data_IF_485043033017
#
_entry.id   IF_485043033017
#
_cell.length_a   1.000
_cell.length_b   1.000
_cell.length_c   1.000
_cell.angle_alpha   90.00
_cell.angle_beta   90.00
_cell.angle_gamma   90.00
#
_symmetry.space_group_name_H-M   'P 1'
#
loop_
_entity.id
_entity.type
_entity.pdbx_description
1 polymer ?
#
# COMPACT_ATOMS: atom_id res chain seq x y z
N UNK A 1 -24.65 16.46 24.44
CA UNK A 1 -23.33 15.90 23.76
C UNK A 1 -24.31 14.62 22.46
N UNK A 2 -23.45 14.89 21.26
CA UNK A 2 -24.14 13.82 20.40
C UNK A 2 -23.24 12.90 20.35
N UNK A 3 -23.97 11.91 20.38
CA UNK A 3 -23.66 10.52 20.03
C UNK A 3 -22.59 10.56 18.89
N UNK A 4 -21.12 9.51 19.09
CA UNK A 4 -20.41 9.60 17.80
C UNK A 4 -20.50 9.16 17.08
N UNK A 5 -20.60 9.50 15.33
CA UNK A 5 -21.39 8.99 14.72
C UNK A 5 -20.60 7.40 14.28
N UNK A 6 -21.60 6.85 14.19
CA UNK A 6 -20.85 4.92 13.54
C UNK A 6 -19.77 4.80 12.73
N UNK A 7 -19.22 3.81 12.76
CA UNK A 7 -18.13 4.20 11.67
C UNK A 7 -18.36 3.82 10.65
N UNK A 8 -18.33 3.49 9.38
CA UNK A 8 -18.52 3.07 8.00
C UNK A 8 -18.22 2.01 7.71
N UNK A 9 -19.11 0.89 7.58
CA UNK A 9 -19.16 -0.45 6.91
C UNK A 9 -17.74 -0.59 6.22
N UNK A 10 -16.39 -1.57 6.93
CA UNK A 10 -15.61 -1.71 5.86
C UNK A 10 -16.14 -2.77 4.61
N UNK A 11 -16.08 -2.29 3.29
CA UNK A 11 -16.50 -2.53 2.02
C UNK A 11 -15.88 -3.58 1.27
N UNK A 12 -16.49 -5.13 0.98
CA UNK A 12 -15.74 -5.69 0.45
C UNK A 12 -14.64 -5.29 -0.43
N UNK A 13 -14.93 -3.92 -1.05
CA UNK A 13 -13.42 -3.69 -1.95
C UNK A 13 -12.61 -3.10 -1.04
N UNK A 14 -12.90 -2.57 0.01
CA UNK A 14 -11.37 -2.28 1.17
C UNK A 14 -10.85 -3.46 1.66
N UNK A 15 -11.43 -4.43 2.07
CA UNK A 15 -11.69 -5.72 2.51
C UNK A 15 -10.39 -6.60 1.34
N UNK A 16 -10.57 -5.94 0.19
CA UNK A 16 -9.79 -6.91 -0.57
C UNK A 16 -8.43 -6.14 -1.31
N UNK A 17 -8.45 -4.62 -1.47
CA UNK A 17 -7.26 -4.32 -0.94
C UNK A 17 -6.78 -4.36 0.09
N UNK A 18 -6.64 -4.31 0.96
CA UNK A 18 -6.21 -4.81 2.42
C UNK A 18 -5.23 -6.46 2.81
N UNK A 19 -6.45 -6.99 1.96
CA UNK A 19 -5.67 -8.50 1.68
C UNK A 19 -4.68 -8.19 0.31
N UNK A 20 -5.21 -7.80 -0.13
CA UNK A 20 -4.10 -8.01 -1.58
C UNK A 20 -2.17 -7.44 -0.65
N UNK A 21 -2.65 -5.36 -0.44
CA UNK A 21 -1.71 -5.25 0.46
C UNK A 21 -1.02 -5.91 1.48
N UNK A 22 -1.54 -6.60 1.92
CA UNK A 22 -0.80 -7.59 3.27
C UNK A 22 -0.46 -8.83 2.44
N UNK A 23 -0.77 -9.67 1.21
CA UNK A 23 -0.31 -10.44 0.72
C UNK A 23 0.77 -10.18 0.02
N UNK A 24 1.44 -8.78 -0.55
CA UNK A 24 2.82 -8.41 -1.42
C UNK A 24 3.46 -7.71 -0.39
N UNK A 25 2.86 -7.33 1.10
CA UNK A 25 3.63 -7.65 2.29
C UNK A 25 4.42 -8.70 2.43
N UNK A 26 3.64 -9.90 2.26
CA UNK A 26 4.45 -11.23 3.16
C UNK A 26 4.94 -11.68 2.17
N UNK A 27 4.93 -11.27 0.46
CA UNK A 27 6.02 -11.41 -0.64
C UNK A 27 7.39 -11.03 -0.24
N UNK A 28 7.58 -9.60 0.74
CA UNK A 28 9.00 -9.39 1.01
C UNK A 28 10.29 -10.63 0.57
N UNK A 29 11.30 -10.06 -0.36
CA UNK A 29 12.26 -11.16 -0.17
C UNK A 29 13.08 -11.11 0.91
N UNK A 30 13.46 -12.51 1.15
CA UNK A 30 14.20 -12.95 2.12
C UNK A 30 15.84 -12.67 2.32
N UNK A 31 16.59 -12.64 3.05
CA UNK A 31 17.80 -12.37 2.80
C UNK A 31 18.55 -13.27 3.05
N UNK A 32 19.66 -13.56 1.89
CA UNK A 32 20.23 -12.66 1.09
C UNK A 32 19.13 -12.08 -0.43
N UNK A 33 18.67 -11.01 -0.80
CA UNK A 33 18.01 -11.13 -2.18
C UNK A 33 18.81 -9.97 -3.25
N UNK A 34 18.72 -9.91 -4.17
CA UNK A 34 19.21 -9.17 -4.99
C UNK A 34 18.07 -8.07 -5.20
N UNK A 35 18.85 -6.36 -5.13
CA UNK A 35 18.48 -5.23 -5.73
C UNK A 35 17.47 -5.18 -6.69
N UNK A 36 17.53 -6.46 -7.94
CA UNK A 36 16.33 -6.20 -8.35
C UNK A 36 15.18 -6.63 -7.88
N UNK A 37 15.48 -7.97 -7.47
CA UNK A 37 14.12 -8.73 -6.74
C UNK A 37 13.41 -7.93 -5.54
N UNK A 38 14.25 -6.89 -4.93
CA UNK A 38 13.81 -6.13 -3.75
C UNK A 38 12.91 -4.97 -4.92
N UNK A 39 13.70 -4.63 -5.37
CA UNK A 39 13.28 -3.44 -6.40
C UNK A 39 11.59 -3.33 -6.93
N UNK A 40 11.52 -4.99 -7.40
CA UNK A 40 10.39 -5.36 -8.33
C UNK A 40 9.33 -5.90 -6.70
N UNK A 41 9.27 -5.90 -5.44
CA UNK A 41 8.23 -6.07 -4.86
C UNK A 41 8.27 -4.72 -4.28
N UNK A 42 9.52 -3.82 -4.09
CA UNK A 42 8.76 -2.00 -3.78
C UNK A 42 7.65 -1.50 -4.97
N UNK A 43 7.98 -2.12 -6.39
CA UNK A 43 6.67 -1.37 -7.46
C UNK A 43 5.53 -2.50 -6.97
N UNK A 44 4.87 -3.41 -6.16
CA UNK A 44 4.26 -4.35 -6.06
C UNK A 44 3.99 -3.52 -4.82
N UNK A 45 4.51 -3.10 -4.29
CA UNK A 45 3.91 -2.31 -2.78
C UNK A 45 3.48 -1.13 -3.21
N UNK A 46 3.74 -0.17 -3.94
CA UNK A 46 3.44 1.10 -4.74
C UNK A 46 2.08 1.10 -5.28
N UNK A 47 2.03 -0.13 -6.35
CA UNK A 47 0.65 -0.18 -6.97
C UNK A 47 -0.44 -0.63 -5.81
N UNK A 48 0.08 -1.81 -4.84
CA UNK A 48 -1.35 -2.56 -4.27
C UNK A 48 -1.54 -0.71 -3.10
N UNK A 49 -0.80 -0.05 -2.74
CA UNK A 49 -1.05 1.17 -1.93
C UNK A 49 -1.87 2.04 -2.49
N UNK A 50 -1.39 2.18 -4.02
CA UNK A 50 -2.34 3.21 -4.61
C UNK A 50 -3.88 2.81 -4.80
N UNK A 51 -3.79 1.01 -5.52
CA UNK A 51 -5.56 1.07 -5.14
C UNK A 51 -6.05 0.46 -3.83
N UNK A 52 -5.51 0.71 -2.78
CA UNK A 52 -5.75 0.97 -1.33
C UNK A 52 -6.16 2.13 -1.04
N UNK A 53 -5.94 3.27 -1.94
CA UNK A 53 -5.66 4.69 -1.89
C UNK A 53 -7.27 4.96 -2.87
N UNK A 54 -7.66 4.22 -3.17
CA UNK A 54 -9.22 4.29 -4.48
C UNK A 54 -10.23 3.59 -3.37
N UNK A 55 -9.90 3.31 -2.06
CA UNK A 55 -11.06 2.79 -1.41
C UNK A 55 -11.11 2.98 -0.02
N UNK A 56 -10.15 4.26 0.27
CA UNK A 56 -10.08 4.84 1.54
C UNK A 56 -11.22 6.13 1.50
N UNK A 57 -12.10 6.40 2.61
CA UNK A 57 -13.03 7.31 2.49
C UNK A 57 -12.19 8.53 3.01
N UNK A 58 -10.96 8.43 3.99
CA UNK A 58 -10.85 9.77 4.22
C UNK A 58 -9.63 10.36 3.35
N UNK A 59 -9.80 11.89 3.27
CA UNK A 59 -8.58 12.35 1.88
C UNK A 59 -7.13 12.63 2.59
N UNK A 60 -7.18 12.38 4.14
CA UNK A 60 -5.60 12.21 4.67
C UNK A 60 -4.82 10.64 4.55
N UNK A 61 -6.04 9.72 4.81
CA UNK A 61 -5.68 8.22 4.54
C UNK A 61 -5.20 7.85 2.99
N UNK A 62 -5.71 8.70 1.99
CA UNK A 62 -6.08 8.67 0.89
C UNK A 62 -4.25 9.42 0.50
N UNK A 63 -4.17 10.49 0.58
CA UNK A 63 -2.59 11.29 0.58
C UNK A 63 -2.05 10.24 0.89
N UNK A 64 -1.72 9.82 2.39
CA UNK A 64 -0.91 8.79 2.87
C UNK A 64 -0.36 7.58 2.27
N UNK A 65 -1.62 7.06 1.31
CA UNK A 65 -1.29 6.10 1.17
C UNK A 65 -0.62 6.18 -0.75
N UNK A 66 -0.81 6.95 -0.61
CA UNK A 66 -0.29 7.71 -2.41
C UNK A 66 0.86 8.20 -1.82
N UNK A 67 1.47 8.87 -0.88
CA UNK A 67 2.62 9.40 -0.44
C UNK A 67 3.82 8.10 -0.28
N UNK A 68 3.41 6.95 0.07
CA UNK A 68 4.03 5.76 0.36
C UNK A 68 4.19 4.95 -0.68
N UNK A 69 2.72 5.40 -1.95
CA UNK A 69 3.42 4.43 -3.11
C UNK A 69 4.45 5.46 -4.12
N UNK A 70 4.70 6.52 -3.68
CA UNK A 70 5.57 6.98 -4.02
C UNK A 70 6.82 6.85 -3.65
N UNK A 71 7.05 7.21 -2.27
CA UNK A 71 8.62 6.78 -1.92
C UNK A 71 8.69 5.25 -2.03
N UNK A 72 7.53 4.29 -2.18
CA UNK A 72 8.11 2.28 -2.98
C UNK A 72 9.08 2.94 -3.97
N UNK A 73 8.32 3.81 -5.01
CA UNK A 73 8.50 3.31 -6.53
C UNK A 73 9.78 4.24 -6.29
N UNK A 74 9.94 5.38 -5.70
CA UNK A 74 11.22 6.01 -5.49
C UNK A 74 12.34 4.97 -5.07
N UNK A 75 12.54 4.25 -3.52
CA UNK A 75 13.26 3.26 -3.51
C UNK A 75 13.47 2.20 -4.93
N UNK A 76 12.26 1.70 -5.32
CA UNK A 76 12.57 0.66 -6.35
C UNK A 76 13.57 1.47 -7.76
N UNK A 77 13.33 3.00 -7.93
CA UNK A 77 14.00 3.14 -8.95
C UNK A 77 15.72 3.50 -8.15
N UNK A 78 15.73 3.86 -7.11
CA UNK A 78 17.44 4.24 -6.48
C UNK A 78 17.71 2.85 -7.08
N UNK A 79 17.47 2.06 -6.54
CA UNK A 79 17.79 0.06 -6.46
C UNK A 79 18.44 -0.22 -8.05
N UNK A 80 17.64 0.01 -8.84
CA UNK A 80 18.10 -0.30 -10.19
C UNK A 80 19.33 0.74 -11.09
N UNK A 81 19.64 1.68 -10.40
CA UNK A 81 20.46 2.88 -10.93
C UNK A 81 21.49 2.28 -10.44
#
# INVERSE_FOLDING_TARGET
>A
MSAPEPLPPITTALKAALRHLRSVRGRRPGAPCTDAAYAAWRDDIAEALDNLAEHLEQPADRAMARTEAVAARAEAERLRA
#
